data_IF_792187147014
#
_entry.id   IF_792187147014
#
_cell.length_a   1.000
_cell.length_b   1.000
_cell.length_c   1.000
_cell.angle_alpha   90.00
_cell.angle_beta   90.00
_cell.angle_gamma   90.00
#
_symmetry.space_group_name_H-M   'P 1'
#
loop_
_entity.id
_entity.type
_entity.pdbx_description
1 polymer ?
#
# COMPACT_ATOMS: atom_id res chain seq x y z
N UNK A 1 -19.94 5.49 -5.68
CA UNK A 1 -19.70 5.33 -7.05
C UNK A 1 -20.25 4.37 -8.01
N UNK A 2 -20.81 4.74 -9.43
CA UNK A 2 -21.63 3.44 -10.12
C UNK A 2 -21.01 1.67 -10.02
N UNK A 3 -19.50 2.01 -9.36
CA UNK A 3 -18.51 0.56 -9.47
C UNK A 3 -19.11 -0.01 -8.36
N UNK A 4 -19.59 0.45 -7.48
CA UNK A 4 -19.69 -0.21 -5.92
C UNK A 4 -21.25 -0.43 -5.86
N UNK A 5 -22.13 -0.64 -6.81
CA UNK A 5 -23.13 -1.83 -7.12
C UNK A 5 -22.83 -2.68 -7.54
N UNK A 6 -21.99 -2.80 -8.39
CA UNK A 6 -21.70 -4.36 -9.30
C UNK A 6 -20.80 -4.60 -8.60
N UNK A 7 -19.76 -4.49 -7.56
CA UNK A 7 -18.41 -5.15 -7.06
C UNK A 7 -18.37 -5.12 -5.96
N UNK A 8 -17.80 -6.06 -4.83
CA UNK A 8 -17.33 -6.11 -3.34
C UNK A 8 -16.22 -5.19 -3.05
N UNK A 9 -15.17 -4.93 -3.64
CA UNK A 9 -13.96 -4.26 -3.66
C UNK A 9 -13.36 -4.07 -4.92
N UNK A 10 -12.94 -2.67 -4.43
CA UNK A 10 -11.78 -1.97 -5.78
C UNK A 10 -10.40 -1.91 -4.96
N UNK A 11 -9.63 -2.66 -5.86
CA UNK A 11 -8.54 -2.42 -6.17
C UNK A 11 -7.77 -1.35 -7.35
N UNK A 12 -7.13 -0.28 -6.88
CA UNK A 12 -7.10 1.05 -7.37
C UNK A 12 -5.33 1.18 -7.66
N UNK A 13 -5.23 1.62 -8.75
CA UNK A 13 -3.96 1.66 -9.00
C UNK A 13 -3.80 3.16 -9.87
N UNK A 14 -2.97 4.58 -9.12
CA UNK A 14 -3.27 5.89 -9.36
C UNK A 14 -2.24 6.68 -9.52
N UNK A 15 -2.57 7.65 -10.08
CA UNK A 15 -1.18 8.46 -9.96
C UNK A 15 -1.22 9.28 -8.87
N UNK A 16 -2.36 10.16 -8.63
CA UNK A 16 -2.26 10.93 -6.84
C UNK A 16 -2.91 9.88 -6.13
N UNK A 17 -2.62 10.04 -5.04
CA UNK A 17 -2.74 10.00 -3.89
C UNK A 17 -4.15 10.31 -3.36
N UNK A 18 -4.51 11.55 -3.71
CA UNK A 18 -5.83 12.27 -3.55
C UNK A 18 -6.70 11.64 -4.24
N UNK A 19 -6.63 11.25 -5.53
CA UNK A 19 -7.69 10.40 -5.85
C UNK A 19 -7.99 8.74 -5.51
N UNK A 20 -7.28 8.42 -4.39
CA UNK A 20 -7.80 7.38 -3.97
C UNK A 20 -8.66 7.91 -2.68
N UNK A 21 -8.24 9.06 -1.98
CA UNK A 21 -8.84 9.70 -0.69
C UNK A 21 -10.41 10.05 -1.72
N UNK A 22 -10.55 10.99 -3.08
CA UNK A 22 -12.03 10.90 -3.41
C UNK A 22 -12.65 9.67 -3.60
N UNK A 23 -12.02 8.48 -3.95
CA UNK A 23 -12.66 7.41 -4.37
C UNK A 23 -13.27 6.82 -3.29
N UNK A 24 -12.69 6.63 -2.14
CA UNK A 24 -13.15 6.01 -0.65
C UNK A 24 -14.51 6.95 0.02
N UNK A 25 -13.97 7.98 -0.15
CA UNK A 25 -15.35 9.06 0.48
C UNK A 25 -16.80 8.90 -0.42
N UNK A 26 -16.52 8.51 -1.55
CA UNK A 26 -17.62 8.72 -2.66
C UNK A 26 -18.08 6.66 -3.04
N UNK A 27 -17.22 5.99 -2.31
CA UNK A 27 -17.49 4.30 -2.14
C UNK A 27 -18.07 3.79 -1.44
N UNK A 28 -19.33 2.97 -1.36
CA UNK A 28 -19.89 2.14 -0.68
C UNK A 28 -19.23 0.77 -0.34
N UNK A 29 -18.03 0.61 -1.20
CA UNK A 29 -17.05 -0.67 -0.66
C UNK A 29 -15.37 -0.42 -0.47
N UNK A 30 -14.69 -1.30 0.03
CA UNK A 30 -13.48 -0.97 -0.06
C UNK A 30 -13.00 -0.53 -0.49
N UNK A 31 -11.52 0.53 -0.87
CA UNK A 31 -10.58 0.64 -1.96
C UNK A 31 -9.24 0.00 -1.20
N UNK A 32 -9.01 -0.45 -1.92
CA UNK A 32 -7.17 -0.77 -2.01
C UNK A 32 -6.82 -0.20 -2.73
N UNK A 33 -5.47 0.13 -2.53
CA UNK A 33 -4.46 1.44 -2.89
C UNK A 33 -3.46 0.17 -3.21
N UNK A 34 -3.57 -0.07 -4.26
CA UNK A 34 -2.47 -0.87 -4.74
C UNK A 34 -1.36 -0.27 -5.05
N UNK A 35 -1.14 1.02 -5.78
CA UNK A 35 0.10 2.29 -6.19
C UNK A 35 -0.71 3.34 -6.35
N UNK A 36 0.08 4.50 -5.65
CA UNK A 36 0.01 5.86 -5.91
C UNK A 36 1.62 6.79 -5.96
N UNK A 37 1.54 7.87 -6.16
CA UNK A 37 2.63 8.69 -6.42
C UNK A 37 3.33 9.03 -4.45
N UNK A 38 2.76 8.61 -4.00
CA UNK A 38 2.73 8.74 -2.05
C UNK A 38 3.04 7.61 -1.38
N UNK A 39 2.46 6.08 -2.04
CA UNK A 39 2.24 5.07 -1.30
C UNK A 39 2.36 3.77 -2.43
N UNK A 40 2.79 2.68 -1.80
CA UNK A 40 3.04 1.49 -2.22
C UNK A 40 2.89 0.49 -1.17
N UNK A 41 1.34 0.45 -0.41
CA UNK A 41 1.41 -0.60 0.82
C UNK A 41 0.97 -1.46 0.42
N UNK A 42 0.88 -2.22 -0.68
CA UNK A 42 0.83 -3.77 -1.79
C UNK A 42 2.13 -4.71 -1.37
N UNK A 43 3.24 -3.56 -1.49
CA UNK A 43 4.77 -3.78 -2.17
C UNK A 43 5.35 -3.95 -0.45
N UNK A 44 5.05 -3.31 0.16
CA UNK A 44 5.89 -3.25 1.68
C UNK A 44 5.13 -4.24 2.84
N UNK A 45 3.70 -4.62 2.33
CA UNK A 45 3.44 -5.68 3.11
C UNK A 45 3.68 -7.36 2.68
N UNK A 46 4.27 -7.44 1.40
CA UNK A 46 4.80 -8.40 0.67
C UNK A 46 6.21 -9.13 0.69
N UNK A 47 6.69 -7.61 1.24
CA UNK A 47 8.63 -6.98 1.50
C UNK A 47 8.34 -7.73 2.78
N UNK A 48 7.37 -7.31 4.02
CA UNK A 48 7.86 -7.94 5.69
C UNK A 48 7.16 -8.88 5.37
N UNK A 49 6.30 -9.41 4.49
CA UNK A 49 6.16 -11.05 4.71
C UNK A 49 7.34 -11.86 4.00
N UNK A 50 7.86 -11.29 3.30
CA UNK A 50 9.12 -12.37 3.10
C UNK A 50 10.04 -11.95 3.55
N UNK A 51 10.58 -11.21 4.53
CA UNK A 51 11.42 -10.69 5.88
C UNK A 51 10.64 -12.10 6.45
N UNK A 52 9.42 -11.74 7.23
CA UNK A 52 9.00 -13.37 8.31
C UNK A 52 9.51 -14.34 7.75
N UNK A 53 8.80 -14.55 6.43
CA UNK A 53 9.45 -15.84 5.57
C UNK A 53 11.01 -16.60 5.86
N UNK A 54 11.93 -15.92 5.52
CA UNK A 54 13.01 -15.78 5.42
C UNK A 54 14.12 -15.68 7.07
N UNK A 55 13.29 -15.02 7.72
CA UNK A 55 14.10 -14.38 9.22
C UNK A 55 13.16 -14.96 10.26
N UNK A 56 12.42 -15.10 10.09
CA UNK A 56 11.38 -15.42 11.14
C UNK A 56 10.47 -14.18 11.92
N UNK A 57 11.41 -13.74 13.06
CA UNK A 57 10.79 -12.48 13.30
C UNK A 57 11.42 -11.34 12.98
N UNK A 58 11.27 -10.79 12.21
CA UNK A 58 10.94 -9.21 11.48
C UNK A 58 11.46 -8.07 12.48
N UNK A 59 11.32 -8.35 13.70
CA UNK A 59 10.81 -6.85 14.72
C UNK A 59 12.60 -6.62 15.13
N UNK A 60 13.54 -7.86 15.20
CA UNK A 60 14.71 -8.04 15.11
C UNK A 60 15.91 -7.92 14.30
N UNK A 61 15.33 -7.56 12.88
CA UNK A 61 15.79 -6.76 11.92
C UNK A 61 15.92 -5.61 12.02
N UNK A 62 17.18 -5.00 11.26
CA UNK A 62 17.60 -3.72 11.34
C UNK A 62 17.55 -3.48 9.69
N UNK A 63 16.44 -2.45 9.25
CA UNK A 63 16.05 -2.25 7.78
C UNK A 63 17.22 -1.08 7.66
N UNK A 64 17.53 -1.40 6.36
CA UNK A 64 18.28 0.27 5.72
C UNK A 64 17.83 0.26 3.98
N UNK A 65 16.89 1.23 3.69
CA UNK A 65 16.11 1.55 2.59
C UNK A 65 18.05 2.57 1.95
N UNK A 66 17.94 2.50 0.71
CA UNK A 66 19.34 3.29 -0.13
C UNK A 66 18.91 3.88 -1.52
N UNK A 67 18.38 4.73 -1.83
CA UNK A 67 17.91 5.07 -2.82
C UNK A 67 17.25 6.34 -2.54
N UNK A 68 16.32 6.80 -4.02
CA UNK A 68 15.29 7.50 -4.02
C UNK A 68 13.89 7.97 -2.73
N UNK A 69 13.64 8.95 -2.03
CA UNK A 69 12.26 8.71 -1.65
C UNK A 69 10.92 8.81 -2.57
N UNK A 70 10.53 7.72 -3.02
CA UNK A 70 9.49 7.38 -3.26
C UNK A 70 8.50 6.83 -2.76
N UNK A 71 7.28 6.30 -3.23
CA UNK A 71 6.52 5.40 -2.37
C UNK A 71 6.83 4.07 -2.03
N UNK A 72 7.56 3.50 -2.32
CA UNK A 72 8.00 2.22 -1.41
C UNK A 72 8.99 2.36 -0.28
N UNK A 73 9.91 3.52 0.30
CA UNK A 73 10.32 3.78 1.50
C UNK A 73 8.96 4.39 2.57
N UNK A 74 8.27 5.54 1.51
CA UNK A 74 7.17 6.02 2.59
C UNK A 74 5.78 4.98 3.15
N UNK A 75 5.81 3.54 2.63
CA UNK A 75 5.12 2.67 2.57
C UNK A 75 5.54 1.86 3.70
N UNK A 76 7.37 1.53 3.46
CA UNK A 76 7.70 0.81 3.74
C UNK A 76 7.71 1.34 5.72
N UNK A 77 8.17 2.30 5.87
CA UNK A 77 8.02 3.52 7.07
C UNK A 77 6.65 3.34 8.08
N UNK A 78 5.79 2.81 7.11
CA UNK A 78 4.15 2.66 8.04
C UNK A 78 4.29 0.69 8.72
N UNK A 79 5.07 0.05 8.21
CA UNK A 79 5.05 -1.09 8.46
C UNK A 79 6.50 -1.43 9.54
N UNK A 80 7.49 -0.69 9.31
CA UNK A 80 8.74 -0.57 10.02
C UNK A 80 8.55 -0.57 12.02
#
# INVERSE_FOLDING_TARGET
LKISTRADCLVARVNQHSTLKTLSENSSIPIVNSLCDLYHPCQALADFLTLKEVYGDVSQLKHAYIGAGNNVPNALILYA
#
